data_IF_376600530501
#
_entry.id   IF_376600530501
#
_cell.length_a   1.000
_cell.length_b   1.000
_cell.length_c   1.000
_cell.angle_alpha   90.00
_cell.angle_beta   90.00
_cell.angle_gamma   90.00
#
_symmetry.space_group_name_H-M   'P 1'
#
loop_
_entity.id
_entity.type
_entity.pdbx_description
1 polymer ?
#
# COMPACT_ATOMS: atom_id res chain seq x y z
N UNK A 1 -0.85 -10.88 -17.58
CA UNK A 1 -1.55 -9.40 -17.37
C UNK A 1 -0.86 -8.39 -18.14
N UNK A 2 -1.29 -7.46 -18.55
CA UNK A 2 -0.47 -6.51 -19.48
C UNK A 2 -0.18 -5.62 -18.19
N UNK A 3 0.97 -4.71 -18.20
CA UNK A 3 1.86 -3.79 -17.33
C UNK A 3 0.73 -2.76 -16.76
N UNK A 4 0.17 -2.57 -17.78
CA UNK A 4 -0.34 -1.28 -18.12
C UNK A 4 -2.32 -1.24 -16.94
N UNK A 5 -2.62 -2.51 -16.79
CA UNK A 5 -3.71 -2.75 -15.79
C UNK A 5 -3.19 -2.51 -14.41
N UNK A 6 -1.81 -2.81 -13.94
CA UNK A 6 -1.05 -2.75 -12.21
C UNK A 6 -0.89 -1.12 -12.19
N UNK A 7 -0.92 -0.37 -12.63
CA UNK A 7 -0.69 1.08 -12.36
C UNK A 7 -1.84 2.41 -12.89
N UNK A 8 -2.84 1.18 -12.67
CA UNK A 8 -4.17 2.13 -13.07
C UNK A 8 -3.94 3.38 -11.88
N UNK A 9 -4.76 4.39 -12.11
CA UNK A 9 -4.99 5.55 -11.12
C UNK A 9 -5.35 5.79 -9.88
N UNK A 10 -6.07 4.67 -9.81
CA UNK A 10 -7.28 4.76 -9.05
C UNK A 10 -6.27 3.71 -7.98
N UNK A 11 -5.45 2.50 -8.14
CA UNK A 11 -4.88 1.69 -7.16
C UNK A 11 -3.97 2.61 -6.64
N UNK A 12 -2.95 3.67 -7.71
CA UNK A 12 -1.80 4.41 -7.45
C UNK A 12 -2.11 5.56 -6.51
N UNK A 13 -3.40 5.95 -6.65
CA UNK A 13 -4.22 6.63 -5.37
C UNK A 13 -4.42 5.70 -4.08
N UNK A 14 -5.06 4.75 -3.92
CA UNK A 14 -5.31 4.16 -2.67
C UNK A 14 -3.93 3.33 -1.56
N UNK A 15 -2.91 2.98 -2.43
CA UNK A 15 -1.82 3.00 -2.09
C UNK A 15 -0.88 4.36 -1.30
N UNK A 16 -1.52 5.80 -1.73
CA UNK A 16 -0.77 6.87 -1.59
C UNK A 16 -1.40 7.29 -0.56
N UNK A 17 -2.65 7.28 -0.16
CA UNK A 17 -3.24 8.31 0.70
C UNK A 17 -3.11 7.96 2.02
N UNK A 18 -2.69 6.62 2.03
CA UNK A 18 -2.37 6.17 3.50
C UNK A 18 -1.07 6.24 4.28
N UNK A 19 -0.35 6.84 3.35
CA UNK A 19 0.97 7.31 3.77
C UNK A 19 0.85 8.85 4.57
N UNK A 20 1.22 9.40 5.50
CA UNK A 20 1.22 10.79 5.92
C UNK A 20 2.39 11.64 5.32
N UNK A 21 2.11 12.89 5.40
CA UNK A 21 3.22 13.72 5.32
C UNK A 21 4.55 13.63 5.84
N UNK A 22 4.04 13.65 7.24
CA UNK A 22 5.63 13.57 7.68
C UNK A 22 5.31 12.03 8.76
N UNK A 23 6.39 11.27 8.99
CA UNK A 23 6.47 9.88 9.02
C UNK A 23 6.29 9.80 10.51
N UNK A 24 6.24 10.34 11.54
CA UNK A 24 5.72 10.42 12.83
C UNK A 24 4.33 10.46 13.25
N UNK A 25 3.41 10.52 11.92
CA UNK A 25 1.94 10.76 12.03
C UNK A 25 1.56 9.05 12.39
N UNK A 26 2.72 8.30 11.85
CA UNK A 26 2.27 6.81 11.40
C UNK A 26 0.96 6.34 10.19
N UNK A 27 0.65 5.33 9.66
CA UNK A 27 -0.39 5.35 8.86
C UNK A 27 -1.43 5.63 8.88
N UNK A 28 -2.37 6.14 8.11
CA UNK A 28 -3.67 7.11 7.82
C UNK A 28 -4.50 5.57 7.82
N UNK A 29 -4.79 5.24 9.33
CA UNK A 29 -5.40 3.64 9.47
C UNK A 29 -7.45 3.77 8.41
N UNK A 30 -7.97 4.47 8.56
CA UNK A 30 -8.94 4.84 7.92
C UNK A 30 -8.93 4.36 6.24
N UNK A 31 -7.95 4.79 5.84
CA UNK A 31 -7.58 4.61 4.48
C UNK A 31 -6.74 3.46 4.19
N UNK A 32 -6.05 3.36 5.46
CA UNK A 32 -5.12 1.95 4.66
C UNK A 32 -6.22 0.87 5.11
N UNK A 33 -7.26 0.62 5.82
CA UNK A 33 -8.67 -0.29 5.92
C UNK A 33 -9.65 0.12 4.73
N UNK A 34 -9.46 1.09 4.59
CA UNK A 34 -10.39 1.64 2.58
C UNK A 34 -9.42 0.62 2.04
N UNK A 35 -8.42 0.53 1.49
CA UNK A 35 -7.29 -0.10 0.89
C UNK A 35 -7.55 -1.80 0.49
N UNK A 36 -7.91 -2.29 2.48
CA UNK A 36 -8.00 -3.49 2.53
C UNK A 36 -9.23 -3.77 2.28
N UNK A 37 -10.36 -3.34 2.58
CA UNK A 37 -11.74 -3.28 1.78
C UNK A 37 -11.64 -4.06 0.39
N UNK A 38 -10.81 -2.77 0.14
CA UNK A 38 -10.92 -2.77 -1.77
C UNK A 38 -10.42 -4.20 -2.29
N UNK A 39 -9.29 -4.74 -1.54
CA UNK A 39 -8.50 -5.43 -2.01
C UNK A 39 -9.34 -6.71 -1.57
N UNK A 40 -10.09 -7.05 -0.63
CA UNK A 40 -10.58 -8.37 0.10
C UNK A 40 -12.10 -8.27 -1.26
N UNK A 41 -12.64 -7.29 -1.81
CA UNK A 41 -13.60 -7.19 -2.46
C UNK A 41 -13.53 -7.21 -3.91
N UNK A 42 -12.09 -7.59 -4.22
CA UNK A 42 -11.43 -7.74 -5.59
C UNK A 42 -10.38 -8.44 -5.13
N UNK A 43 -10.28 -9.73 -5.03
CA UNK A 43 -9.23 -10.56 -5.17
C UNK A 43 -8.16 -10.38 -6.30
N UNK A 44 -8.87 -10.27 -7.56
CA UNK A 44 -8.02 -10.11 -8.82
C UNK A 44 -7.08 -9.11 -8.75
N UNK A 45 -7.00 -7.68 -8.01
CA UNK A 45 -6.50 -6.75 -7.79
C UNK A 45 -5.47 -6.65 -6.50
N UNK A 46 -5.26 -7.48 -5.95
CA UNK A 46 -4.39 -8.03 -4.72
C UNK A 46 -2.93 -8.10 -5.40
N UNK A 47 -2.81 -8.61 -6.34
CA UNK A 47 -1.75 -8.50 -6.66
C UNK A 47 -0.80 -7.48 -7.83
N UNK A 48 -2.01 -6.67 -7.93
CA UNK A 48 -1.64 -5.08 -8.29
C UNK A 48 -1.46 -4.30 -7.51
N UNK A 49 -2.36 -4.56 -6.14
CA UNK A 49 -1.78 -3.31 -4.94
C UNK A 49 -0.28 -3.39 -4.75
N UNK A 50 -0.12 -5.13 -3.92
CA UNK A 50 1.04 -5.40 -3.68
C UNK A 50 2.44 -5.45 -4.40
N UNK A 51 2.40 -5.32 -5.49
CA UNK A 51 3.34 -4.65 -6.69
C UNK A 51 3.58 -3.07 -6.58
N UNK A 52 2.23 -2.57 -6.26
CA UNK A 52 2.19 -0.72 -5.85
C UNK A 52 3.00 -0.80 -4.98
N UNK A 53 3.07 -1.38 -3.78
CA UNK A 53 3.36 -1.56 -2.49
C UNK A 53 5.10 -2.06 -2.37
N UNK A 54 5.63 -2.85 -3.40
CA UNK A 54 6.71 -3.21 -3.22
C UNK A 54 7.28 -2.43 -3.94
N UNK A 55 7.30 -1.24 -4.94
CA UNK A 55 7.33 -0.30 -5.58
C UNK A 55 7.63 0.68 -4.98
N UNK A 56 6.46 0.92 -3.80
CA UNK A 56 6.56 2.46 -2.95
C UNK A 56 7.97 1.72 -1.72
N UNK A 57 8.02 0.66 -1.42
CA UNK A 57 9.05 0.01 -0.60
C UNK A 57 10.41 0.57 -0.93
N UNK A 58 10.37 0.09 -2.45
CA UNK A 58 11.87 0.18 -2.71
C UNK A 58 11.92 2.15 -2.62
N UNK A 59 11.24 2.33 -3.42
CA UNK A 59 11.53 3.86 -3.10
C UNK A 59 11.82 4.37 -1.98
N UNK A 60 11.22 3.86 -0.89
CA UNK A 60 11.50 4.91 0.95
C UNK A 60 12.84 4.00 1.25
N UNK A 61 13.16 2.40 0.28
CA UNK A 61 14.66 1.96 0.84
C UNK A 61 15.84 2.82 0.40
N UNK A 62 15.55 3.38 -0.95
CA UNK A 62 16.26 4.16 -1.76
C UNK A 62 16.88 5.65 -0.92
N UNK A 63 15.52 5.69 -0.25
CA UNK A 63 16.22 7.47 0.20
C UNK A 63 15.82 7.06 1.77
N UNK A 64 16.73 6.07 2.44
CA UNK A 64 16.06 5.93 4.01
C UNK A 64 15.51 6.72 4.81
N UNK A 65 14.29 6.28 3.92
CA UNK A 65 13.06 6.43 5.17
C UNK A 65 12.35 5.43 5.79
N UNK A 66 12.94 5.23 7.08
CA UNK A 66 12.90 3.57 7.66
C UNK A 66 11.35 4.23 8.47
N UNK A 67 10.81 4.72 8.44
CA UNK A 67 9.65 4.67 9.30
C UNK A 67 8.30 4.51 8.01
N UNK A 68 8.91 5.13 7.22
CA UNK A 68 7.98 4.80 6.01
C UNK A 68 7.87 3.15 5.11
N UNK A 69 9.22 2.63 5.02
CA UNK A 69 9.29 1.14 4.86
C UNK A 69 8.65 0.23 6.09
N UNK A 70 8.88 0.85 7.78
CA UNK A 70 8.47 0.18 8.27
C UNK A 70 6.67 -0.24 8.11
N UNK A 71 5.90 1.63 7.86
CA UNK A 71 4.44 1.33 7.30
C UNK A 71 3.89 0.59 6.34
N UNK A 72 5.07 0.65 5.14
CA UNK A 72 4.46 -0.16 3.95
C UNK A 72 4.89 -1.43 3.88
N UNK A 73 5.36 -1.79 4.59
CA UNK A 73 5.80 -3.46 5.34
C UNK A 73 4.42 -4.03 5.87
N UNK A 74 4.17 -3.02 7.04
CA UNK A 74 2.82 -3.46 7.38
C UNK A 74 1.54 -3.39 6.83
N UNK A 75 1.36 -2.56 5.79
CA UNK A 75 0.35 -2.77 4.82
C UNK A 75 0.38 -3.90 3.99
N UNK A 76 1.80 -4.04 3.82
CA UNK A 76 1.77 -5.46 2.81
C UNK A 76 1.68 -6.59 3.49
N UNK A 77 1.94 -6.89 5.05
CA UNK A 77 1.43 -8.46 5.90
C UNK A 77 -0.46 -7.75 6.20
N UNK A 78 -0.85 -6.88 6.26
CA UNK A 78 -2.18 -6.59 5.90
C UNK A 78 -2.59 -6.89 5.02
N UNK A 79 -2.30 -6.29 3.51
CA UNK A 79 -2.81 -7.10 2.28
C UNK A 79 -3.04 -8.57 1.83
N UNK A 80 -1.99 -9.56 2.88
CA UNK A 80 -1.35 -10.34 2.03
C UNK A 80 -2.12 -11.59 3.43
N UNK A 81 -2.11 -11.47 4.53
CA UNK A 81 -2.49 -11.98 5.31
C UNK A 81 -4.09 -11.57 6.72
N UNK A 82 -4.66 -10.53 5.88
CA UNK A 82 -5.95 -10.24 6.10
C UNK A 82 -6.09 -9.28 7.32
N UNK A 83 -5.16 -9.15 7.85
CA UNK A 83 -5.37 -8.23 9.60
C UNK A 83 -5.95 -6.65 9.28
N UNK A 84 -7.09 -6.76 9.69
CA UNK A 84 -7.89 -5.86 9.55
C UNK A 84 -7.76 -4.79 11.37
N UNK A 85 -7.34 -3.47 11.00
CA UNK A 85 -7.22 -2.82 12.50
C UNK A 85 -7.98 -2.10 12.88
#
# INVERSE_FOLDING_TARGET
MRFAQVFKPQYKRLTKEMFPQNAWEGLNIPKANKLLIYVNKKPEKRMCILLLLIKRLQEFVIRDEQEYVQMTLTVINWVLFGKIC
#
